data_IF_833508770043
#
_entry.id   IF_833508770043
#
_cell.length_a   1.000
_cell.length_b   1.000
_cell.length_c   1.000
_cell.angle_alpha   90.00
_cell.angle_beta   90.00
_cell.angle_gamma   90.00
#
_symmetry.space_group_name_H-M   'P 1'
#
loop_
_entity.id
_entity.type
_entity.pdbx_description
1 polymer ?
#
# COMPACT_ATOMS: atom_id res chain seq x y z
N UNK A 1 6.53 -55.82 34.96
CA UNK A 1 7.34 -56.91 34.52
C UNK A 1 8.93 -56.50 34.91
N UNK A 2 9.04 -55.20 35.79
CA UNK A 2 10.25 -54.78 36.29
C UNK A 2 10.04 -55.57 37.79
N UNK A 3 9.61 -56.15 38.68
CA UNK A 3 9.59 -56.70 39.92
C UNK A 3 10.46 -58.05 39.57
N UNK A 4 10.43 -58.84 38.89
CA UNK A 4 10.98 -60.14 38.76
C UNK A 4 11.90 -60.52 38.13
N UNK A 5 12.29 -59.36 37.51
CA UNK A 5 14.03 -59.65 37.16
C UNK A 5 15.04 -59.39 38.32
N UNK A 6 14.63 -58.43 39.04
CA UNK A 6 15.52 -57.97 40.35
C UNK A 6 15.47 -59.05 41.26
N UNK A 7 14.30 -59.99 41.90
CA UNK A 7 14.34 -60.91 42.28
C UNK A 7 15.32 -62.17 42.14
N UNK A 8 15.65 -62.21 40.92
CA UNK A 8 16.49 -63.49 40.55
C UNK A 8 17.77 -63.61 40.95
N UNK A 9 18.37 -62.05 40.53
CA UNK A 9 19.65 -61.65 40.85
C UNK A 9 20.24 -61.70 42.24
N UNK A 10 19.65 -61.08 43.30
CA UNK A 10 19.66 -61.02 44.57
C UNK A 10 20.57 -61.91 45.48
N UNK A 11 19.97 -63.57 44.58
CA UNK A 11 20.31 -64.84 45.53
C UNK A 11 21.84 -65.23 45.13
N UNK A 12 22.65 -64.43 44.53
CA UNK A 12 24.10 -65.09 44.05
C UNK A 12 25.28 -63.94 44.43
N UNK A 13 24.87 -63.03 45.15
CA UNK A 13 26.15 -62.08 45.34
C UNK A 13 26.39 -61.99 47.03
N UNK A 14 27.28 -61.85 47.28
CA UNK A 14 27.67 -61.97 48.90
C UNK A 14 26.94 -60.38 49.47
N UNK A 15 26.39 -60.31 50.29
CA UNK A 15 25.95 -58.97 50.79
C UNK A 15 26.34 -58.15 51.10
N UNK A 16 27.89 -57.79 51.48
CA UNK A 16 28.72 -56.26 51.42
C UNK A 16 29.00 -56.25 49.55
N UNK A 17 28.98 -57.26 48.88
CA UNK A 17 29.08 -56.66 47.51
C UNK A 17 27.71 -55.36 46.85
N UNK A 18 26.15 -55.74 47.62
CA UNK A 18 24.99 -55.53 47.31
C UNK A 18 24.97 -53.80 48.08
N UNK A 19 25.34 -54.07 49.30
CA UNK A 19 25.59 -52.48 50.19
C UNK A 19 26.26 -51.86 49.03
N UNK A 20 27.53 -51.70 48.59
CA UNK A 20 28.50 -50.88 47.84
C UNK A 20 27.74 -50.71 46.38
N UNK A 21 27.32 -51.58 45.82
CA UNK A 21 26.29 -50.99 44.76
C UNK A 21 25.52 -49.93 44.64
N UNK A 22 24.73 -50.24 45.59
CA UNK A 22 23.39 -49.27 46.05
C UNK A 22 24.28 -47.64 45.75
N UNK A 23 25.09 -48.14 47.20
CA UNK A 23 25.86 -47.13 47.22
C UNK A 23 26.58 -45.94 46.67
N UNK A 24 27.23 -47.00 45.51
CA UNK A 24 27.76 -46.33 44.42
C UNK A 24 26.55 -45.76 43.75
N UNK A 25 25.18 -46.33 43.13
CA UNK A 25 24.22 -45.74 42.21
C UNK A 25 23.33 -44.93 43.50
N UNK A 26 23.65 -44.26 44.60
CA UNK A 26 22.86 -43.47 45.29
C UNK A 26 23.98 -42.66 44.92
N UNK A 27 25.45 -42.42 45.16
CA UNK A 27 26.16 -41.12 44.50
C UNK A 27 26.30 -40.64 43.24
N UNK A 28 26.08 -41.58 42.21
CA UNK A 28 25.88 -41.22 40.52
C UNK A 28 24.29 -40.40 40.68
N UNK A 29 23.38 -41.06 41.17
CA UNK A 29 22.21 -40.03 40.87
C UNK A 29 22.33 -38.83 41.70
N UNK A 30 22.97 -38.89 42.95
CA UNK A 30 23.28 -37.56 43.07
C UNK A 30 23.67 -36.34 42.41
N UNK A 31 25.02 -36.83 41.64
CA UNK A 31 25.97 -36.07 41.31
C UNK A 31 25.27 -35.71 39.98
N UNK A 32 24.52 -37.14 39.35
CA UNK A 32 23.59 -36.32 38.15
C UNK A 32 22.23 -35.58 38.19
N UNK A 33 21.78 -35.34 39.69
CA UNK A 33 21.03 -34.35 40.08
C UNK A 33 21.36 -32.75 40.26
N UNK A 34 23.08 -32.89 40.63
CA UNK A 34 23.58 -31.49 41.03
C UNK A 34 23.81 -30.88 39.30
N UNK A 35 24.39 -31.64 38.39
CA UNK A 35 24.98 -31.61 37.01
C UNK A 35 23.42 -31.62 36.42
N UNK A 36 21.98 -31.96 36.75
CA UNK A 36 21.35 -31.17 36.03
C UNK A 36 20.70 -29.87 36.71
N UNK A 37 20.72 -29.89 38.37
CA UNK A 37 20.63 -28.31 38.32
C UNK A 37 21.10 -27.33 37.92
N UNK A 38 22.46 -27.63 37.61
CA UNK A 38 23.30 -26.20 37.25
C UNK A 38 23.08 -25.84 36.21
N UNK A 39 22.55 -26.86 35.68
CA UNK A 39 22.37 -26.79 33.92
C UNK A 39 21.21 -25.98 33.58
N UNK A 40 19.92 -26.47 35.06
CA UNK A 40 18.95 -25.42 34.40
C UNK A 40 18.90 -24.24 35.35
N UNK A 41 19.89 -23.45 36.36
CA UNK A 41 20.33 -22.37 36.71
C UNK A 41 20.82 -21.43 35.54
N UNK A 42 21.78 -22.46 34.88
CA UNK A 42 22.59 -21.57 33.82
C UNK A 42 21.43 -21.41 32.47
N UNK A 43 20.34 -22.14 32.55
CA UNK A 43 19.42 -21.95 31.43
C UNK A 43 18.23 -20.75 31.90
N UNK A 44 18.40 -20.53 33.28
CA UNK A 44 17.79 -19.77 33.56
C UNK A 44 18.34 -18.12 34.02
N UNK A 45 19.72 -18.26 33.95
CA UNK A 45 20.15 -17.13 33.82
C UNK A 45 20.23 -16.52 32.46
N UNK A 46 20.71 -16.91 31.53
CA UNK A 46 19.95 -16.94 29.96
C UNK A 46 18.91 -16.37 29.52
N UNK A 47 18.07 -16.80 30.35
CA UNK A 47 16.54 -16.50 30.25
C UNK A 47 16.21 -14.82 30.49
N UNK A 48 17.16 -14.96 31.58
CA UNK A 48 16.67 -13.45 32.78
C UNK A 48 17.50 -12.17 31.74
N UNK A 49 18.37 -12.42 31.20
CA UNK A 49 18.75 -11.06 29.99
C UNK A 49 18.02 -10.94 28.78
N UNK A 50 16.87 -11.91 28.43
CA UNK A 50 16.16 -11.68 27.14
C UNK A 50 14.95 -11.30 27.78
N UNK A 51 14.47 -11.28 28.02
CA UNK A 51 13.09 -11.11 29.33
C UNK A 51 12.91 -9.10 29.18
N UNK A 52 13.74 -7.84 29.58
CA UNK A 52 13.48 -6.94 29.00
C UNK A 52 13.71 -5.91 27.53
N UNK A 53 14.41 -7.68 26.81
CA UNK A 53 13.90 -7.54 25.25
C UNK A 53 12.65 -7.44 24.71
N UNK A 54 11.90 -8.37 25.46
CA UNK A 54 10.40 -8.96 25.15
C UNK A 54 9.33 -7.19 25.37
N UNK A 55 9.90 -6.91 26.80
CA UNK A 55 8.86 -5.95 26.88
C UNK A 55 9.27 -4.84 25.72
N UNK A 56 9.92 -4.66 25.29
CA UNK A 56 10.36 -3.68 24.25
C UNK A 56 9.72 -4.05 22.85
N UNK A 57 9.22 -5.34 22.68
CA UNK A 57 8.47 -5.05 21.28
C UNK A 57 7.36 -4.54 20.78
N UNK A 58 6.39 -4.77 21.53
CA UNK A 58 5.18 -4.26 21.47
C UNK A 58 5.24 -2.42 21.33
N UNK A 59 6.38 -2.25 21.53
CA UNK A 59 6.69 -0.79 21.37
C UNK A 59 7.12 -0.17 20.33
N UNK A 60 8.09 -1.15 20.17
CA UNK A 60 8.93 -1.32 18.66
C UNK A 60 8.22 -1.45 17.31
N UNK A 61 7.10 -2.62 17.54
CA UNK A 61 6.09 -2.60 16.59
C UNK A 61 5.05 -1.63 16.54
N UNK A 62 4.70 -1.03 17.52
CA UNK A 62 4.08 0.04 17.33
C UNK A 62 5.14 1.59 16.51
N UNK A 63 6.08 1.55 16.99
CA UNK A 63 6.68 2.48 16.06
C UNK A 63 7.03 2.48 15.03
N UNK A 64 7.23 1.02 14.55
CA UNK A 64 7.59 0.30 13.27
C UNK A 64 6.61 0.28 12.42
N UNK A 65 5.02 0.44 12.61
CA UNK A 65 4.03 0.82 11.95
C UNK A 65 3.52 2.08 11.44
N UNK A 66 3.62 2.79 12.52
CA UNK A 66 3.78 4.52 12.20
C UNK A 66 4.82 4.59 11.05
N UNK A 67 6.09 4.22 11.83
CA UNK A 67 7.53 4.88 10.35
C UNK A 67 6.78 4.22 8.95
N UNK A 68 6.26 2.81 8.68
CA UNK A 68 6.16 2.20 7.57
C UNK A 68 4.67 3.24 7.46
N UNK A 69 4.42 3.63 7.93
CA UNK A 69 2.82 4.44 7.32
C UNK A 69 3.15 6.07 6.81
N UNK A 70 4.40 6.30 7.76
CA UNK A 70 4.99 7.43 7.55
C UNK A 70 6.05 7.28 6.18
N UNK A 71 6.79 6.39 6.03
CA UNK A 71 7.58 5.94 4.62
C UNK A 71 7.10 5.73 4.06
N UNK A 72 5.68 4.86 3.88
CA UNK A 72 4.23 4.51 2.55
C UNK A 72 3.50 5.62 2.28
N UNK A 73 3.13 6.89 3.54
CA UNK A 73 2.97 8.17 2.81
C UNK A 73 3.94 8.81 2.11
N UNK A 74 5.04 9.25 2.97
CA UNK A 74 6.07 10.09 2.06
C UNK A 74 6.31 9.18 0.93
N UNK A 75 6.34 7.78 0.57
CA UNK A 75 6.49 7.45 -0.61
C UNK A 75 5.24 8.29 -1.99
N UNK A 76 4.06 7.62 -1.45
CA UNK A 76 3.16 7.85 -2.13
C UNK A 76 2.98 9.71 -2.11
N UNK A 77 3.33 10.35 -1.58
CA UNK A 77 3.72 11.90 -1.30
C UNK A 77 4.99 12.16 -2.61
N UNK A 78 5.60 11.72 -2.36
CA UNK A 78 7.08 11.47 -3.61
C UNK A 78 6.67 11.16 -4.77
N UNK A 79 6.40 9.63 -5.08
CA UNK A 79 5.64 9.78 -6.25
C UNK A 79 4.44 10.51 -6.80
N UNK A 80 3.71 11.19 -6.20
CA UNK A 80 3.19 12.33 -6.51
C UNK A 80 3.63 13.07 -6.93
N UNK A 81 4.73 14.06 -5.87
CA UNK A 81 5.39 15.33 -5.99
C UNK A 81 6.84 15.07 -7.11
N UNK A 82 7.27 13.89 -7.16
CA UNK A 82 9.12 13.69 -7.83
C UNK A 82 8.69 13.56 -9.59
N UNK A 83 7.04 13.19 -9.75
CA UNK A 83 7.00 12.96 -11.35
C UNK A 83 6.38 14.01 -11.57
N UNK A 84 7.82 15.12 -12.38
CA UNK A 84 7.57 16.52 -12.50
C UNK A 84 6.21 17.03 -13.28
N UNK A 85 5.42 18.04 -12.70
CA UNK A 85 4.68 18.31 -13.53
C UNK A 85 4.96 18.16 -15.27
N UNK A 86 6.22 18.99 -15.92
CA UNK A 86 6.69 18.00 -17.18
C UNK A 86 6.20 17.10 -17.19
N UNK A 87 6.83 16.03 -16.91
CA UNK A 87 6.72 14.65 -16.98
C UNK A 87 5.09 13.69 -17.50
N UNK A 88 3.84 14.73 -16.71
CA UNK A 88 2.78 14.31 -16.70
C UNK A 88 1.96 15.21 -17.80
N UNK A 89 2.55 16.76 -17.62
CA UNK A 89 2.18 17.39 -19.27
C UNK A 89 2.68 16.50 -20.60
N UNK A 90 3.77 15.77 -20.58
CA UNK A 90 4.28 15.11 -22.16
C UNK A 90 3.07 13.95 -22.47
N UNK A 91 2.95 13.42 -20.91
CA UNK A 91 2.13 12.06 -21.36
C UNK A 91 0.66 12.57 -21.78
N UNK A 92 0.37 13.53 -21.39
CA UNK A 92 -1.42 14.11 -21.11
C UNK A 92 -1.62 15.03 -22.22
N UNK A 93 -3.35 15.05 -23.14
CA UNK A 93 -3.38 15.85 -23.93
C UNK A 93 -4.11 16.44 -23.37
N UNK A 94 -3.63 17.62 -22.67
CA UNK A 94 -4.17 18.93 -21.83
C UNK A 94 -5.40 19.94 -22.78
N UNK A 95 -6.30 20.33 -22.09
CA UNK A 95 -7.54 20.88 -22.88
C UNK A 95 -7.07 22.51 -23.34
N UNK A 96 -7.41 23.41 -24.39
CA UNK A 96 -7.40 24.07 -24.21
C UNK A 96 -7.63 25.25 -23.33
N UNK A 97 -8.69 25.01 -22.71
CA UNK A 97 -8.79 25.78 -21.55
C UNK A 97 -9.25 24.83 -20.27
N UNK A 98 -9.13 25.48 -19.10
CA UNK A 98 -9.71 24.97 -18.02
C UNK A 98 -11.32 24.19 -18.19
N UNK A 99 -11.74 23.33 -17.76
CA UNK A 99 -13.17 23.34 -17.34
C UNK A 99 -13.58 23.60 -16.08
N UNK A 100 -13.40 24.88 -15.27
CA UNK A 100 -13.73 25.27 -14.28
C UNK A 100 -14.95 24.85 -13.53
N UNK A 101 -15.96 24.49 -14.32
CA UNK A 101 -17.41 23.88 -14.01
C UNK A 101 -17.16 22.15 -13.69
N UNK A 102 -16.41 21.63 -14.44
CA UNK A 102 -16.13 20.14 -14.50
C UNK A 102 -14.99 20.34 -13.00
N UNK A 103 -14.02 21.03 -12.58
CA UNK A 103 -13.08 20.99 -11.75
C UNK A 103 -14.10 21.08 -10.24
N UNK A 104 -15.09 22.39 -10.46
CA UNK A 104 -15.51 22.24 -8.92
C UNK A 104 -16.64 21.20 -8.94
N UNK A 105 -17.39 20.79 -9.87
CA UNK A 105 -18.19 19.65 -9.83
C UNK A 105 -17.69 18.69 -9.32
N UNK A 106 -16.30 18.14 -9.99
CA UNK A 106 -15.61 16.98 -8.94
C UNK A 106 -15.53 17.60 -7.26
N UNK A 107 -15.11 18.26 -6.54
CA UNK A 107 -14.91 18.23 -5.59
C UNK A 107 -15.69 18.81 -4.48
N UNK A 108 -16.74 19.74 -5.19
CA UNK A 108 -18.10 18.88 -4.69
C UNK A 108 -18.57 18.05 -4.44
N UNK A 109 -18.68 17.12 -5.32
CA UNK A 109 -18.72 15.49 -5.34
C UNK A 109 -17.82 14.60 -4.16
N UNK A 110 -16.43 15.48 -4.07
CA UNK A 110 -15.88 14.54 -3.12
C UNK A 110 -16.10 15.09 -2.04
N UNK A 111 -16.15 16.25 -1.60
CA UNK A 111 -16.72 16.75 -0.68
C UNK A 111 -18.04 16.12 -0.07
N UNK A 112 -18.98 15.78 -0.62
CA UNK A 112 -20.59 14.97 0.11
C UNK A 112 -19.64 13.74 -0.05
N UNK A 113 -18.99 13.37 -0.93
CA UNK A 113 -18.35 11.90 -0.61
C UNK A 113 -18.23 11.33 0.92
N UNK A 114 -16.81 12.82 0.85
CA UNK A 114 -16.44 12.37 2.50
C UNK A 114 -17.11 13.12 3.58
N UNK A 115 -17.92 13.85 3.30
CA UNK A 115 -19.39 13.99 4.23
C UNK A 115 -19.55 12.99 4.94
N UNK A 116 -20.19 11.80 3.72
CA UNK A 116 -21.50 10.95 3.73
C UNK A 116 -20.88 9.81 4.82
N UNK A 117 -19.38 9.73 4.59
CA UNK A 117 -18.56 8.75 5.38
C UNK A 117 -18.28 9.09 6.42
N UNK A 118 -18.74 10.36 6.66
CA UNK A 118 -17.95 10.59 8.09
C UNK A 118 -17.04 11.14 8.45
N UNK A 119 -16.15 11.18 7.30
CA UNK A 119 -15.07 11.80 7.63
C UNK A 119 -14.41 12.82 7.45
N UNK A 120 -15.14 13.57 6.97
CA UNK A 120 -15.08 15.40 7.05
C UNK A 120 -15.89 16.03 8.63
N UNK A 121 -15.11 16.69 9.00
CA UNK A 121 -15.61 17.37 10.58
C UNK A 121 -16.25 18.46 9.70
N UNK A 122 -15.24 19.15 8.89
CA UNK A 122 -15.49 21.46 8.05
C UNK A 122 -14.65 21.17 6.73
N UNK A 123 -14.93 21.46 5.80
CA UNK A 123 -14.42 22.14 4.58
C UNK A 123 -14.66 23.69 4.85
N UNK A 124 -13.78 24.40 4.03
CA UNK A 124 -14.07 25.81 3.64
C UNK A 124 -14.29 25.70 1.94
N UNK A 125 -14.78 27.08 1.86
CA UNK A 125 -14.80 27.35 0.01
C UNK A 125 -13.74 27.06 -0.84
N UNK A 126 -13.78 26.64 -1.62
CA UNK A 126 -13.22 26.40 -2.58
C UNK A 126 -12.71 28.02 -3.21
N UNK A 127 -11.67 27.96 -2.99
CA UNK A 127 -11.54 29.84 -3.17
C UNK A 127 -10.57 29.07 -4.88
N UNK A 128 -10.57 29.67 -5.91
CA UNK A 128 -9.86 29.91 -7.09
C UNK A 128 -9.30 31.28 -7.49
N UNK A 129 -7.79 30.65 -7.25
CA UNK A 129 -6.96 31.96 -7.41
C UNK A 129 -6.96 32.54 -8.69
N UNK A 130 -5.95 33.00 -9.15
CA UNK A 130 -5.10 33.70 -10.04
C UNK A 130 -4.66 32.70 -11.32
N UNK A 131 -4.58 32.42 -12.04
CA UNK A 131 -3.64 31.91 -13.46
C UNK A 131 -2.01 31.83 -13.32
N UNK A 132 -1.70 30.80 -13.09
CA UNK A 132 -0.45 30.96 -13.22
C UNK A 132 0.18 30.86 -14.62
N UNK A 133 1.50 31.23 -15.12
CA UNK A 133 2.23 30.62 -16.14
C UNK A 133 3.20 29.13 -15.57
N UNK A 134 3.39 28.53 -16.50
CA UNK A 134 3.95 27.14 -15.84
C UNK A 134 4.72 27.39 -16.93
N UNK A 135 6.32 27.19 -17.08
CA UNK A 135 6.96 26.84 -18.30
C UNK A 135 7.89 25.76 -18.10
N UNK A 136 6.98 24.74 -18.98
CA UNK A 136 7.60 23.47 -19.11
C UNK A 136 8.85 23.35 -20.11
N UNK A 137 9.89 22.86 -19.90
CA UNK A 137 11.16 22.80 -20.59
C UNK A 137 11.65 23.79 -21.66
N UNK A 138 11.19 24.66 -20.78
CA UNK A 138 11.37 26.56 -21.70
C UNK A 138 11.32 26.83 -22.61
N UNK A 139 10.16 25.77 -23.11
CA UNK A 139 9.53 26.28 -24.89
C UNK A 139 8.15 25.81 -24.44
N UNK A 140 7.50 25.23 -23.66
CA UNK A 140 5.92 25.14 -23.48
C UNK A 140 6.05 25.85 -22.69
N UNK A 141 4.38 26.70 -22.33
CA UNK A 141 3.99 27.44 -21.25
C UNK A 141 2.89 27.48 -21.22
N UNK A 142 2.35 26.77 -19.91
CA UNK A 142 1.13 26.33 -19.53
C UNK A 142 0.00 27.52 -18.53
N UNK A 143 -1.09 27.00 -18.86
CA UNK A 143 -1.60 28.01 -18.00
C UNK A 143 -2.61 26.87 -16.78
N UNK A 144 -1.76 27.30 -15.17
CA UNK A 144 -2.23 26.51 -14.58
C UNK A 144 -3.85 27.47 -13.21
N UNK A 145 -4.20 26.92 -12.81
CA UNK A 145 -5.29 27.81 -11.91
C UNK A 145 -5.25 27.12 -10.63
N UNK A 146 -4.68 27.89 -9.84
CA UNK A 146 -5.11 26.71 -8.90
C UNK A 146 -6.10 26.59 -7.73
N UNK A 147 -6.57 25.73 -7.44
CA UNK A 147 -8.04 25.81 -6.52
C UNK A 147 -7.23 25.20 -4.71
N UNK A 148 -7.46 25.83 -4.11
CA UNK A 148 -6.89 25.94 -2.27
C UNK A 148 -8.32 25.91 -1.82
N UNK A 149 -7.93 24.96 -0.87
CA UNK A 149 -9.21 24.32 0.07
C UNK A 149 -8.80 24.00 1.35
N UNK A 150 -9.04 24.21 2.27
CA UNK A 150 -9.33 23.81 4.01
C UNK A 150 -9.81 23.00 4.45
N UNK A 151 -9.62 21.59 4.46
CA UNK A 151 -10.89 20.70 5.35
C UNK A 151 -10.07 19.61 7.11
N UNK A 152 -10.80 19.55 7.26
CA UNK A 152 -10.70 18.68 8.79
C UNK A 152 -11.35 17.72 8.68
N UNK A 153 -10.16 16.48 8.05
CA UNK A 153 -10.55 15.01 8.20
C UNK A 153 -9.70 13.84 8.82
N UNK A 154 -10.52 12.75 9.46
CA UNK A 154 -9.62 11.56 10.07
C UNK A 154 -8.70 11.09 9.02
N UNK A 155 -8.10 10.35 9.46
CA UNK A 155 -6.76 9.28 8.77
C UNK A 155 -7.10 9.03 7.09
N UNK A 156 -8.32 7.70 7.57
CA UNK A 156 -8.92 7.63 6.63
C UNK A 156 -9.30 8.49 5.81
N UNK A 157 -9.98 9.28 6.00
CA UNK A 157 -10.24 10.38 5.09
C UNK A 157 -9.31 11.17 4.17
N UNK A 158 -7.74 11.65 4.73
CA UNK A 158 -6.97 12.43 4.44
C UNK A 158 -6.31 11.12 3.32
N UNK A 159 -6.22 9.72 3.31
CA UNK A 159 -5.89 8.93 2.41
C UNK A 159 -6.97 8.81 1.61
N UNK A 160 -8.22 8.87 2.02
CA UNK A 160 -9.06 8.30 0.37
C UNK A 160 -9.38 9.70 -0.75
N UNK A 161 -9.01 10.89 0.42
CA UNK A 161 -9.12 12.09 -0.56
C UNK A 161 -7.46 12.53 -1.39
N UNK A 162 -5.95 11.86 -0.88
CA UNK A 162 -5.10 11.55 -1.61
C UNK A 162 -5.34 11.00 -2.26
N UNK A 163 -6.02 9.65 -1.95
CA UNK A 163 -6.17 8.38 -3.10
C UNK A 163 -6.77 8.79 -4.66
N UNK A 164 -7.92 9.81 -4.20
CA UNK A 164 -8.31 10.66 -5.05
C UNK A 164 -8.10 11.32 -5.87
N UNK A 165 -7.12 11.89 -5.63
CA UNK A 165 -6.39 13.00 -6.61
C UNK A 165 -5.11 12.20 -7.07
N UNK A 166 -4.95 11.01 -6.65
CA UNK A 166 -3.84 10.39 -7.15
C UNK A 166 -4.29 10.03 -8.50
N UNK A 167 -6.12 9.48 -8.24
CA UNK A 167 -6.70 8.91 -9.75
C UNK A 167 -6.79 10.00 -10.96
N UNK A 168 -6.41 11.40 -10.29
CA UNK A 168 -6.92 12.32 -11.31
C UNK A 168 -5.79 12.14 -12.85
N UNK A 169 -6.33 12.27 -13.94
CA UNK A 169 -5.79 12.13 -15.15
C UNK A 169 -6.01 10.97 -15.63
N UNK A 170 -6.10 10.05 -15.05
CA UNK A 170 -5.97 8.75 -15.29
C UNK A 170 -6.92 8.52 -16.74
N UNK A 171 -6.62 8.46 -17.49
CA UNK A 171 -7.69 8.06 -19.35
C UNK A 171 -7.51 6.24 -19.27
N UNK A 172 -6.49 5.83 -19.19
CA UNK A 172 -6.14 4.85 -19.99
C UNK A 172 -5.24 3.75 -18.47
N UNK A 173 -5.30 2.30 -18.77
CA UNK A 173 -4.86 1.15 -18.21
C UNK A 173 -3.50 1.84 -17.99
N UNK A 174 -2.44 2.02 -18.96
CA UNK A 174 -1.28 2.28 -19.06
C UNK A 174 -1.03 3.40 -17.74
N UNK A 175 -2.17 4.81 -17.78
CA UNK A 175 -1.51 5.84 -17.05
C UNK A 175 -1.84 5.57 -15.20
N UNK A 176 -2.48 4.41 -14.96
CA UNK A 176 -2.67 3.76 -13.68
C UNK A 176 -1.26 2.80 -13.41
N UNK A 177 -0.24 2.56 -14.10
CA UNK A 177 0.25 1.45 -13.58
C UNK A 177 2.17 2.70 -13.28
N UNK A 178 2.89 2.06 -12.69
CA UNK A 178 4.20 3.06 -12.44
C UNK A 178 5.13 2.96 -13.60
N UNK A 179 6.42 3.18 -13.79
CA UNK A 179 6.97 2.54 -14.63
C UNK A 179 7.93 1.20 -14.76
N UNK A 180 7.66 0.81 -13.41
CA UNK A 180 8.66 -0.32 -12.99
C UNK A 180 7.52 -1.73 -13.57
N UNK A 181 6.03 -0.97 -13.29
CA UNK A 181 4.96 -2.14 -13.75
C UNK A 181 5.05 -2.68 -14.90
N UNK A 182 5.03 -1.29 -15.49
CA UNK A 182 4.86 -1.37 -17.18
C UNK A 182 6.29 -2.24 -17.64
N UNK A 183 7.10 -1.78 -17.20
CA UNK A 183 8.38 -2.71 -17.65
C UNK A 183 8.26 -4.03 -17.26
N UNK A 184 7.74 -4.12 -16.62
CA UNK A 184 7.35 -6.04 -15.99
C UNK A 184 6.83 -6.65 -16.53
N UNK A 185 5.52 -5.89 -16.98
CA UNK A 185 4.48 -6.19 -17.86
C UNK A 185 5.22 -6.92 -19.25
N UNK A 186 5.96 -5.73 -19.94
CA UNK A 186 6.40 -6.01 -20.84
C UNK A 186 7.72 -7.19 -20.85
N UNK A 187 8.47 -7.53 -20.08
CA UNK A 187 9.08 -8.30 -19.59
C UNK A 187 8.54 -9.53 -19.91
N UNK A 188 7.64 -9.81 -18.75
CA UNK A 188 7.23 -11.33 -18.51
C UNK A 188 6.46 -10.96 -20.29
N UNK A 189 6.12 -10.36 -20.97
CA UNK A 189 5.07 -10.62 -22.35
C UNK A 189 6.45 -11.26 -23.05
N UNK A 190 7.71 -10.25 -23.33
CA UNK A 190 8.55 -10.91 -24.12
C UNK A 190 8.87 -12.13 -24.01
N UNK A 191 9.32 -12.52 -22.24
CA UNK A 191 9.77 -13.61 -22.29
C UNK A 191 8.50 -15.03 -22.13
N UNK A 192 7.30 -14.86 -22.11
CA UNK A 192 5.97 -15.20 -22.49
C UNK A 192 6.37 -16.21 -24.30
N UNK A 193 5.44 -14.90 -24.62
CA UNK A 193 4.70 -14.73 -26.21
C UNK A 193 5.03 -13.63 -26.55
N UNK A 194 6.40 -13.09 -27.45
CA UNK A 194 6.97 -11.50 -28.15
C UNK A 194 5.59 -11.28 -28.72
N UNK A 195 4.74 -11.86 -29.64
CA UNK A 195 3.96 -11.81 -30.36
C UNK A 195 2.37 -11.26 -29.68
N UNK A 196 2.64 -11.24 -28.50
CA UNK A 196 1.31 -10.80 -27.44
C UNK A 196 1.88 -9.52 -27.21
N UNK A 197 2.63 -8.63 -27.53
CA UNK A 197 2.66 -7.57 -27.59
C UNK A 197 1.97 -6.86 -27.67
N UNK A 198 1.27 -6.46 -28.91
CA UNK A 198 0.18 -5.92 -29.02
C UNK A 198 -1.14 -6.27 -28.59
N UNK A 199 -1.29 -7.47 -27.69
CA UNK A 199 -2.19 -7.77 -27.19
C UNK A 199 -2.07 -7.09 -25.46
N UNK A 200 -0.60 -6.71 -25.34
CA UNK A 200 -0.35 -6.09 -24.44
C UNK A 200 -0.65 -4.53 -24.58
N UNK A 201 -0.39 -4.13 -25.66
CA UNK A 201 -0.80 -2.36 -25.96
C UNK A 201 -2.07 -2.50 -26.09
N UNK A 202 -2.62 -2.75 -26.74
CA UNK A 202 -3.63 -2.66 -26.23
C UNK A 202 -4.88 -2.91 -25.08
N UNK A 203 -4.09 -3.69 -24.50
CA UNK A 203 -4.78 -3.86 -22.83
C UNK A 203 -4.43 -2.12 -22.32
N UNK A 204 -3.04 -2.03 -22.56
CA UNK A 204 -2.54 -0.83 -21.99
C UNK A 204 -3.38 0.55 -22.42
N UNK A 205 -3.75 0.11 -23.73
CA UNK A 205 -4.22 1.83 -23.94
C UNK A 205 -6.08 1.83 -23.65
N UNK A 206 -6.60 0.81 -22.99
CA UNK A 206 -8.05 0.64 -22.97
C UNK A 206 -8.59 1.77 -21.66
N UNK A 207 -9.64 2.33 -22.29
CA UNK A 207 -9.92 3.04 -20.95
C UNK A 207 -10.24 2.81 -19.73
N UNK A 208 -9.68 3.37 -19.00
CA UNK A 208 -10.04 3.01 -17.33
C UNK A 208 -11.39 2.35 -16.93
N UNK A 209 -12.27 3.89 -17.23
CA UNK A 209 -13.54 3.21 -17.10
C UNK A 209 -13.89 2.50 -18.04
N UNK A 210 -13.81 1.94 -19.03
CA UNK A 210 -14.29 0.70 -19.88
C UNK A 210 -13.78 -0.73 -18.86
N UNK A 211 -12.65 -0.17 -18.82
CA UNK A 211 -11.73 -1.33 -17.57
C UNK A 211 -12.69 -1.56 -16.22
N UNK A 212 -12.71 -0.62 -15.94
CA UNK A 212 -13.35 -0.26 -14.31
C UNK A 212 -15.28 -1.40 -14.58
N UNK A 213 -15.97 -0.96 -15.44
CA UNK A 213 -16.75 -1.83 -16.01
C UNK A 213 -16.61 -3.03 -16.08
N UNK A 214 -15.94 -3.66 -16.86
CA UNK A 214 -15.80 -4.96 -17.16
C UNK A 214 -14.33 -5.27 -17.52
N UNK A 215 -13.88 -5.80 -16.05
CA UNK A 215 -12.22 -5.50 -16.09
C UNK A 215 -12.08 -7.23 -16.51
N UNK A 216 -13.39 -8.33 -16.01
CA UNK A 216 -13.13 -10.14 -16.70
C UNK A 216 -13.25 -9.78 -18.22
N UNK A 217 -13.70 -9.34 -18.66
CA UNK A 217 -13.40 -9.11 -20.75
C UNK A 217 -12.39 -8.87 -21.25
N UNK A 218 -11.81 -7.80 -20.37
CA UNK A 218 -11.24 -6.93 -20.80
C UNK A 218 -9.35 -7.91 -20.64
N UNK A 219 -8.92 -8.47 -19.09
CA UNK A 219 -8.63 -9.09 -18.96
C UNK A 219 -8.26 -10.63 -19.57
N UNK A 220 -9.63 -11.32 -19.78
CA UNK A 220 -9.65 -12.35 -20.65
C UNK A 220 -9.12 -12.08 -22.11
N UNK A 221 -9.57 -11.01 -22.71
CA UNK A 221 -9.15 -10.93 -23.85
C UNK A 221 -7.59 -10.45 -24.11
N UNK A 222 -6.71 -10.12 -22.84
CA UNK A 222 -5.22 -10.24 -22.95
C UNK A 222 -4.87 -11.64 -22.76
N UNK A 223 -5.65 -12.48 -21.90
CA UNK A 223 -4.79 -13.80 -21.62
C UNK A 223 -5.13 -14.74 -22.29
N UNK A 224 -6.32 -14.19 -23.43
CA UNK A 224 -6.07 -15.25 -25.17
C UNK A 224 -4.61 -15.55 -25.84
N UNK A 225 -3.63 -14.20 -25.21
CA UNK A 225 -2.64 -14.52 -26.04
C UNK A 225 -1.48 -15.06 -24.58
N UNK A 226 -1.74 -15.04 -23.65
CA UNK A 226 -0.67 -15.82 -22.85
C UNK A 226 -1.46 -17.03 -21.88
N UNK A 227 -0.53 -17.96 -22.33
CA UNK A 227 -1.64 -19.57 -21.51
C UNK A 227 -0.21 -19.36 -19.95
N UNK A 228 1.02 -18.86 -20.08
CA UNK A 228 1.19 -19.09 -18.26
C UNK A 228 0.58 -18.52 -17.42
N UNK A 229 1.06 -19.60 -16.52
CA UNK A 229 0.56 -19.07 -14.52
C UNK A 229 1.41 -18.09 -14.42
N UNK A 230 2.74 -17.99 -15.02
CA UNK A 230 3.67 -16.82 -14.44
C UNK A 230 3.00 -15.73 -14.75
N UNK A 231 2.82 -15.55 -16.22
CA UNK A 231 2.18 -14.19 -16.72
C UNK A 231 0.69 -13.55 -16.00
N UNK A 232 0.04 -14.76 -15.86
CA UNK A 232 -1.04 -14.27 -14.75
C UNK A 232 -0.95 -13.87 -13.70
N UNK A 233 -0.02 -14.21 -13.03
CA UNK A 233 0.54 -13.93 -11.15
C UNK A 233 1.51 -12.74 -11.37
N UNK A 234 2.10 -12.48 -12.52
CA UNK A 234 2.56 -11.05 -12.65
C UNK A 234 1.24 -10.17 -12.95
N UNK A 235 0.41 -10.78 -13.71
CA UNK A 235 -0.51 -9.32 -13.98
C UNK A 235 -1.42 -9.24 -12.26
N UNK A 236 -2.16 -10.42 -12.00
CA UNK A 236 -2.42 -9.97 -10.51
C UNK A 236 -1.82 -9.31 -9.46
N UNK A 237 -0.49 -9.54 -9.44
CA UNK A 237 0.40 -9.07 -8.44
C UNK A 237 0.37 -7.21 -8.99
N UNK A 238 0.49 -7.17 -10.42
CA UNK A 238 0.14 -5.82 -10.37
C UNK A 238 -1.01 -4.97 -10.67
N UNK A 239 -1.91 -5.80 -10.95
CA UNK A 239 -3.53 -5.42 -11.02
C UNK A 239 -3.59 -4.75 -9.25
N UNK A 240 -3.09 -5.84 -8.62
CA UNK A 240 -3.56 -5.70 -6.75
C UNK A 240 -3.09 -4.50 -5.97
N UNK A 241 -1.30 -4.15 -6.63
CA UNK A 241 -0.42 -3.49 -5.90
C UNK A 241 -0.92 -1.80 -7.29
N UNK A 242 -1.34 -1.91 -7.88
CA UNK A 242 -1.07 -0.55 -8.51
C UNK A 242 -2.82 0.31 -8.60
N UNK A 243 -2.53 1.89 -9.07
CA UNK A 243 -4.09 2.00 -8.73
C UNK A 243 -4.85 1.96 -9.56
N UNK A 244 -4.97 0.90 -10.17
CA UNK A 244 -5.55 0.21 -10.73
C UNK A 244 -6.64 -0.42 -10.02
N UNK A 245 -6.67 -1.54 -8.63
CA UNK A 245 -7.48 -1.55 -7.37
C UNK A 245 -8.27 -0.91 -6.78
N UNK A 246 -7.08 0.15 -6.77
CA UNK A 246 -8.15 1.59 -5.71
C UNK A 246 -8.81 2.07 -6.89
N UNK A 247 -8.95 2.29 -7.94
CA UNK A 247 -9.42 3.09 -8.79
C UNK A 247 -10.83 2.32 -9.46
N UNK A 248 -10.62 1.24 -9.39
CA UNK A 248 -11.85 0.41 -9.22
C UNK A 248 -12.76 0.48 -7.85
N UNK A 249 -12.54 -0.02 -7.18
CA UNK A 249 -13.23 0.74 -6.01
C UNK A 249 -13.49 1.37 -5.71
N UNK A 250 -13.30 2.68 -6.19
CA UNK A 250 -13.85 3.79 -6.25
C UNK A 250 -15.04 3.94 -6.88
N UNK A 251 -14.30 3.16 -8.28
CA UNK A 251 -15.77 3.50 -9.31
C UNK A 251 -16.90 2.43 -9.25
N UNK A 252 -16.77 1.58 -8.26
CA UNK A 252 -17.81 1.17 -7.54
C UNK A 252 -18.65 1.70 -6.78
N UNK A 253 -17.83 2.42 -5.94
CA UNK A 253 -18.78 3.22 -4.84
C UNK A 253 -19.78 3.83 -5.48
N UNK A 254 -20.13 4.62 -4.59
CA UNK A 254 -21.50 5.83 -4.88
C UNK A 254 -21.04 7.18 -5.15
N UNK A 255 -19.56 7.39 -5.10
CA UNK A 255 -18.52 8.28 -5.71
C UNK A 255 -18.63 8.53 -6.79
N UNK A 256 -17.73 7.16 -7.35
CA UNK A 256 -18.02 6.24 -8.89
C UNK A 256 -19.33 6.73 -9.53
N UNK A 257 -20.79 6.55 -8.99
CA UNK A 257 -21.50 6.59 -9.21
C UNK A 257 -22.53 7.74 -9.51
N UNK A 258 -22.04 8.82 -8.40
CA UNK A 258 -21.75 10.28 -8.49
C UNK A 258 -21.05 10.34 -9.84
N UNK A 259 -19.90 10.37 -9.97
CA UNK A 259 -19.24 10.64 -10.93
C UNK A 259 -19.82 10.55 -12.06
N UNK A 260 -20.16 9.15 -12.46
CA UNK A 260 -20.63 8.87 -13.85
C UNK A 260 -22.08 9.52 -14.00
N UNK A 261 -23.05 9.88 -13.09
CA UNK A 261 -23.87 10.64 -13.22
C UNK A 261 -24.25 12.27 -13.48
N UNK A 262 -23.05 12.65 -13.39
CA UNK A 262 -23.10 14.17 -13.63
C UNK A 262 -21.98 14.21 -14.65
N UNK A 263 -21.49 13.18 -15.68
CA UNK A 263 -20.38 13.45 -16.16
C UNK A 263 -19.39 14.06 -16.21
N UNK A 264 -18.68 13.66 -14.92
CA UNK A 264 -17.74 14.47 -14.56
C UNK A 264 -15.72 13.78 -15.16
N UNK A 265 -16.37 12.23 -15.55
CA UNK A 265 -15.47 11.72 -16.04
C UNK A 265 -15.28 11.73 -17.48
N UNK A 266 -13.89 11.76 -17.93
CA UNK A 266 -12.38 11.71 -17.61
C UNK A 266 -12.50 12.57 -16.21
N UNK A 267 -11.83 12.34 -15.35
CA UNK A 267 -11.45 13.75 -14.19
C UNK A 267 -10.21 14.20 -14.83
N UNK A 268 -10.36 16.02 -14.53
CA UNK A 268 -9.20 16.78 -14.94
C UNK A 268 -8.06 16.27 -14.63
N UNK A 269 -6.91 16.71 -15.32
CA UNK A 269 -5.78 16.53 -14.61
C UNK A 269 -5.42 17.04 -13.42
N UNK A 270 -5.30 17.14 -12.36
CA UNK A 270 -5.22 18.11 -10.99
C UNK A 270 -3.90 17.52 -10.18
N UNK A 271 -3.21 18.00 -10.09
CA UNK A 271 -1.81 17.88 -9.15
C UNK A 271 -1.86 18.69 -7.84
N UNK A 272 -1.47 17.53 -6.76
CA UNK A 272 -1.54 18.52 -5.48
C UNK A 272 -0.54 18.69 -5.25
N UNK A 273 0.16 20.26 -5.38
CA UNK A 273 1.56 20.35 -5.11
C UNK A 273 1.85 20.88 -3.58
N UNK A 274 1.24 21.25 -2.66
CA UNK A 274 1.38 22.07 -0.97
C UNK A 274 0.41 21.27 -0.22
N UNK A 275 0.72 20.11 0.90
CA UNK A 275 -0.63 19.80 1.46
C UNK A 275 0.01 20.41 3.01
N UNK A 276 0.08 21.19 3.61
CA UNK A 276 -0.07 21.94 4.86
C UNK A 276 -1.22 21.24 5.96
N UNK A 277 -0.76 19.98 6.75
CA UNK A 277 -1.54 19.64 7.84
C UNK A 277 -1.21 19.94 8.83
N UNK A 278 -1.92 20.08 9.95
CA UNK A 278 -1.50 20.30 10.92
C UNK A 278 -2.90 18.99 12.24
N UNK A 279 -1.95 18.56 12.91
CA UNK A 279 -2.77 17.53 13.97
C UNK A 279 -4.01 18.33 14.78
N UNK A 280 -5.30 18.45 15.03
CA UNK A 280 -6.30 19.07 15.58
C UNK A 280 -6.28 18.11 16.90
N UNK A 281 -6.02 17.57 17.42
CA UNK A 281 -6.27 16.51 18.45
C UNK A 281 -7.10 15.16 17.67
N UNK A 282 -7.00 14.47 18.97
CA UNK A 282 -8.15 13.43 18.64
C UNK A 282 -8.20 12.51 17.32
N UNK A 283 -7.12 12.42 16.75
CA UNK A 283 -7.13 11.68 15.16
C UNK A 283 -7.88 12.27 14.29
N UNK A 284 -7.77 13.67 14.15
CA UNK A 284 -8.15 14.74 13.09
C UNK A 284 -6.89 16.19 12.40
N UNK A 285 -7.11 15.78 11.29
CA UNK A 285 -6.45 16.37 10.49
C UNK A 285 -6.55 17.87 10.11
N UNK A 286 -6.22 18.97 10.11
CA UNK A 286 -6.63 19.78 9.54
C UNK A 286 -5.41 20.41 8.22
N UNK A 287 -6.29 20.04 6.99
CA UNK A 287 -5.38 19.94 5.99
C UNK A 287 -5.46 20.70 4.78
N UNK A 288 -4.60 21.64 4.50
CA UNK A 288 -5.12 22.89 3.04
C UNK A 288 -4.35 22.25 2.28
N UNK A 289 -4.95 22.24 1.10
CA UNK A 289 -4.80 21.30 -0.64
C UNK A 289 -4.57 22.33 -1.07
N UNK A 290 -3.78 22.73 -1.71
CA UNK A 290 -3.56 23.91 -3.30
C UNK A 290 -3.49 22.66 -4.27
N UNK A 291 -4.59 22.37 -5.01
CA UNK A 291 -4.65 21.70 -6.70
C UNK A 291 -4.93 22.52 -7.58
N UNK A 292 -3.86 21.64 -8.85
CA UNK A 292 -3.58 22.92 -10.26
C UNK A 292 -4.25 22.13 -11.11
N UNK A 293 -5.35 22.78 -12.25
CA UNK A 293 -5.75 22.40 -13.04
C UNK A 293 -4.98 23.20 -14.46
N UNK A 294 -4.25 22.69 -15.03
CA UNK A 294 -3.76 22.34 -16.17
C UNK A 294 -4.25 22.90 -18.01
N UNK A 295 -4.21 23.67 -18.53
CA UNK A 295 -4.71 23.52 -19.87
C UNK A 295 -3.60 24.46 -20.57
N UNK A 296 -3.28 24.08 -21.70
CA UNK A 296 -2.28 25.34 -22.94
C UNK A 296 -2.35 26.55 -22.66
N UNK A 297 -1.22 27.62 -22.61
CA UNK A 297 -1.37 28.69 -23.22
C UNK A 297 -1.05 28.86 -24.44
N UNK A 298 -2.44 29.50 -25.34
CA UNK A 298 -2.45 29.45 -26.61
C UNK A 298 -1.83 31.43 -26.68
#
# INVERSE_FOLDING_TARGET
MIPALLASASRALPKHTWTVLLCVSGVCLLLLSIALMLAHAAAFHDMQEALPLAARIPSLETRLAVLSEQVELSELHAAMSTRSAEEKVHLYVLPDNVDLTRVLGFLEVLRDHVKVKKMLTTMSGIDVGEEVPVVVDGNTTLRAVPFTFSATVNDEGLHDLLETFALTGISTISDALTEEQYTELFRATEAENPAGILALERFLSTDFLIYTKDQRATEETLLKSFSSQEFRETLETIKQSSLLSKGVQMMESEFGTALGKNRLWPLPLLTVEDSAWSESGDGWHHVTLTVFAYAYAR
#
